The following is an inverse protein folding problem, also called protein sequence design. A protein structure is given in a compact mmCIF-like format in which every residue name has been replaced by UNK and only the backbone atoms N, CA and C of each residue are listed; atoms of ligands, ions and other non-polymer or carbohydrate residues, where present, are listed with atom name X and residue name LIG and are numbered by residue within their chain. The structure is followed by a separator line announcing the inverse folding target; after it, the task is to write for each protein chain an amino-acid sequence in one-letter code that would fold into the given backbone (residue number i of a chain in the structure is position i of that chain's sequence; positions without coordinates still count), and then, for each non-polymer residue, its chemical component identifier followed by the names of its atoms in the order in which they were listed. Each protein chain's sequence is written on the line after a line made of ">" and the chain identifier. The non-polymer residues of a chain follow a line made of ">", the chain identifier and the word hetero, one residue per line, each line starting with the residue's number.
data_IF_639243527517
#
_entry.id   IF_639243527517
#
_cell.length_a   1.000
_cell.length_b   1.000
_cell.length_c   1.000
_cell.angle_alpha   90.00
_cell.angle_beta   90.00
_cell.angle_gamma   90.00
#
_symmetry.space_group_name_H-M   'P 1'
#
loop_
_entity.id
_entity.type
_entity.pdbx_description
1 polymer ?
#
# COMPACT_ATOMS: atom_id res chain seq x y z
N UNK A 1 8.41 -35.81 5.04
CA UNK A 1 7.66 -34.16 3.97
C UNK A 1 7.46 -33.27 5.17
N UNK A 2 8.20 -32.61 5.21
CA UNK A 2 8.89 -31.35 5.89
C UNK A 2 7.40 -30.39 5.91
N UNK A 3 6.27 -30.37 7.05
CA UNK A 3 5.38 -29.27 7.10
C UNK A 3 5.90 -27.86 6.46
N UNK A 4 5.48 -27.06 5.39
CA UNK A 4 5.80 -25.74 5.44
C UNK A 4 4.97 -24.89 6.42
N UNK A 5 6.22 -24.28 7.31
CA UNK A 5 6.31 -23.16 7.99
C UNK A 5 5.45 -22.16 7.76
N UNK A 6 4.13 -21.99 7.39
CA UNK A 6 3.49 -20.68 7.53
C UNK A 6 4.27 -19.45 8.39
N UNK A 7 4.93 -18.42 8.00
CA UNK A 7 5.32 -17.17 8.61
C UNK A 7 4.06 -16.28 8.96
N UNK A 8 3.12 -16.78 9.65
CA UNK A 8 2.17 -16.17 10.38
C UNK A 8 1.97 -14.46 10.50
N UNK A 9 3.33 -14.44 11.33
CA UNK A 9 3.32 -13.00 11.86
C UNK A 9 3.93 -12.31 10.79
N UNK A 10 4.39 -12.73 9.02
CA UNK A 10 4.49 -11.73 8.17
C UNK A 10 3.49 -11.13 7.40
N UNK A 11 2.52 -12.69 7.23
CA UNK A 11 0.92 -12.52 6.77
C UNK A 11 0.47 -11.59 7.22
N UNK A 12 0.24 -11.72 9.10
CA UNK A 12 -0.54 -10.57 9.88
C UNK A 12 -0.08 -9.10 9.36
N UNK A 13 0.94 -8.83 8.99
CA UNK A 13 2.03 -7.29 8.92
C UNK A 13 1.49 -7.06 7.36
N UNK A 14 1.22 -7.71 6.15
CA UNK A 14 0.87 -7.68 5.02
C UNK A 14 -0.72 -7.57 5.06
N UNK A 15 -1.40 -8.25 5.49
CA UNK A 15 -2.54 -7.97 5.47
C UNK A 15 -3.44 -6.42 6.29
N UNK A 16 -2.27 -5.55 7.01
CA UNK A 16 -2.33 -4.73 8.30
C UNK A 16 -1.85 -3.30 6.59
N UNK A 17 -1.30 -3.80 6.16
CA UNK A 17 -0.83 -2.99 4.95
C UNK A 17 -1.52 -2.91 3.68
N UNK A 18 -2.07 -4.41 3.77
CA UNK A 18 -3.06 -4.21 2.26
C UNK A 18 -4.45 -3.48 3.07
N UNK A 19 -4.68 -3.47 4.46
CA UNK A 19 -5.91 -2.45 4.98
C UNK A 19 -5.98 -1.19 4.98
N UNK A 20 -4.44 -1.23 5.22
CA UNK A 20 -4.48 0.92 4.99
C UNK A 20 -4.12 0.87 3.62
N UNK A 21 -3.82 -0.26 2.26
CA UNK A 21 -3.70 0.93 1.04
C UNK A 21 -5.17 0.90 0.38
N UNK A 22 -6.41 -0.38 1.29
CA UNK A 22 -7.58 0.24 1.24
C UNK A 22 -8.53 1.28 1.68
N UNK A 23 -7.51 1.67 2.60
CA UNK A 23 -8.21 2.91 3.30
C UNK A 23 -8.15 3.76 2.79
N UNK A 24 -7.00 4.02 2.08
CA UNK A 24 -6.44 5.02 1.49
C UNK A 24 -7.07 5.15 0.08
N UNK A 25 -7.51 4.04 -0.51
CA UNK A 25 -8.43 3.94 -1.75
C UNK A 25 -10.08 4.66 -1.64
N UNK A 26 -10.12 4.16 -0.31
CA UNK A 26 -12.10 4.80 -0.04
C UNK A 26 -11.51 6.10 0.25
N UNK A 27 -10.84 6.57 0.86
CA UNK A 27 -10.57 7.99 1.30
C UNK A 27 -10.14 9.10 -0.26
N UNK A 28 -9.86 8.62 -0.95
CA UNK A 28 -9.57 8.82 -2.41
C UNK A 28 -11.06 9.13 -3.29
N UNK A 29 -11.85 7.96 -3.00
CA UNK A 29 -13.34 7.78 -3.36
C UNK A 29 -14.02 8.79 -2.64
N UNK A 30 -14.01 9.28 -1.17
CA UNK A 30 -14.80 10.40 -0.32
C UNK A 30 -14.17 11.37 -0.56
N UNK A 31 -13.38 11.40 -1.31
CA UNK A 31 -12.40 12.58 -1.17
C UNK A 31 -12.96 14.29 -0.78
N UNK A 32 -14.03 14.38 -1.25
CA UNK A 32 -14.63 15.83 -1.22
C UNK A 32 -15.96 15.72 0.46
N UNK A 33 -15.94 14.76 0.74
CA UNK A 33 -16.76 14.53 2.15
C UNK A 33 -16.33 14.46 3.21
N UNK A 34 -14.94 14.23 3.07
CA UNK A 34 -14.24 14.45 4.15
C UNK A 34 -13.62 16.10 4.45
N UNK A 35 -13.31 16.20 6.01
CA UNK A 35 -13.08 17.85 6.16
C UNK A 35 -11.76 17.46 6.02
N UNK A 36 -10.40 16.95 5.82
CA UNK A 36 -9.06 17.22 5.52
C UNK A 36 -8.80 16.07 5.44
N UNK A 37 -8.94 15.64 3.84
CA UNK A 37 -8.83 14.32 3.15
C UNK A 37 -7.41 14.57 2.82
N UNK A 38 -6.54 15.46 2.77
CA UNK A 38 -4.84 15.76 3.00
C UNK A 38 -4.45 15.55 3.64
N UNK A 39 -4.67 15.63 4.88
CA UNK A 39 -4.56 15.19 6.63
C UNK A 39 -4.18 13.87 6.13
N UNK A 40 -5.63 13.10 6.47
CA UNK A 40 -6.45 11.70 6.62
C UNK A 40 -5.56 11.10 5.47
N UNK A 41 -4.98 11.52 4.27
CA UNK A 41 -4.35 10.44 3.14
C UNK A 41 -3.10 10.44 3.92
N UNK A 42 -2.23 11.69 4.54
CA UNK A 42 -0.80 11.61 4.90
C UNK A 42 -0.38 10.43 5.91
N UNK A 43 -1.63 10.42 6.33
CA UNK A 43 -1.45 9.82 7.98
C UNK A 43 -1.31 8.58 7.50
N UNK A 44 -2.87 8.10 6.89
CA UNK A 44 -3.02 6.79 6.46
C UNK A 44 -1.21 6.63 5.49
N UNK A 45 -0.86 7.30 4.70
CA UNK A 45 0.51 6.63 3.93
C UNK A 45 1.40 6.52 4.80
N UNK A 46 1.53 7.50 6.27
CA UNK A 46 2.66 7.50 6.96
C UNK A 46 2.60 5.92 7.97
N UNK A 47 1.47 5.65 8.34
CA UNK A 47 1.03 4.35 8.93
C UNK A 47 1.72 3.46 7.82
N UNK A 48 1.18 3.24 6.36
CA UNK A 48 1.78 2.69 5.67
C UNK A 48 3.35 1.90 5.63
N UNK A 49 3.77 3.56 5.73
CA UNK A 49 5.25 3.11 5.23
C UNK A 49 6.00 3.07 6.67
N UNK A 50 5.55 2.65 7.67
CA UNK A 50 6.12 2.17 9.00
C UNK A 50 5.80 0.64 8.72
N UNK A 51 4.81 -0.08 8.16
CA UNK A 51 4.28 -1.44 8.38
C UNK A 51 4.98 -2.00 7.00
N UNK A 52 5.44 -0.73 5.78
CA UNK A 52 6.54 -1.51 5.05
C UNK A 52 8.20 -1.77 5.46
N UNK A 53 8.55 -0.86 6.29
CA UNK A 53 10.21 -1.12 6.97
C UNK A 53 9.62 -1.97 7.54
N UNK A 54 8.88 -2.43 8.70
CA UNK A 54 8.18 -3.07 9.97
C UNK A 54 8.80 -4.79 8.81
N UNK A 55 7.76 -4.81 8.18
CA UNK A 55 8.03 -6.25 6.99
C UNK A 55 9.32 -6.23 5.98
N UNK A 56 10.28 -5.16 6.19
CA UNK A 56 11.33 -5.32 5.19
C UNK A 56 12.61 -5.55 6.29
N UNK A 57 12.42 -5.38 7.37
CA UNK A 57 13.27 -5.70 8.44
C UNK A 57 12.86 -6.93 8.94
N UNK A 58 11.43 -7.09 8.82
CA UNK A 58 11.68 -8.79 9.47
C UNK A 58 11.82 -10.07 8.69
N UNK A 59 11.67 -9.78 7.60
CA UNK A 59 12.09 -10.42 6.41
C UNK A 59 13.93 -10.07 6.06
N UNK A 60 14.45 -9.44 6.27
CA UNK A 60 15.92 -9.13 6.67
C UNK A 60 16.29 -10.11 8.09
N UNK A 61 15.53 -10.29 9.09
CA UNK A 61 15.96 -10.94 10.30
C UNK A 61 15.69 -12.37 10.11
N UNK A 62 14.41 -12.87 9.26
CA UNK A 62 13.97 -14.00 9.31
C UNK A 62 14.38 -14.84 8.44
N UNK A 63 14.87 -14.27 7.14
CA UNK A 63 16.23 -14.58 5.95
C UNK A 63 15.11 -15.37 5.04
N UNK A 64 14.44 -14.71 4.83
CA UNK A 64 13.13 -14.69 3.99
C UNK A 64 13.19 -16.06 3.29
N UNK A 65 12.32 -17.27 4.06
CA UNK A 65 11.67 -18.50 3.69
C UNK A 65 10.33 -17.98 2.99
N UNK A 66 10.18 -17.00 2.42
CA UNK A 66 9.11 -17.04 1.64
C UNK A 66 9.05 -18.22 0.56
N UNK A 67 8.42 -18.86 0.46
CA UNK A 67 7.87 -20.05 -0.16
C UNK A 67 7.17 -19.23 -1.68
N UNK A 68 7.42 -20.15 -2.77
CA UNK A 68 6.93 -19.57 -4.03
C UNK A 68 5.49 -19.14 -3.92
N UNK A 69 4.67 -19.77 -3.54
CA UNK A 69 3.43 -19.52 -3.08
C UNK A 69 3.22 -17.98 -2.41
N UNK A 70 3.82 -17.38 -1.69
CA UNK A 70 3.54 -16.47 -0.95
C UNK A 70 3.97 -15.34 -1.72
N UNK A 71 5.27 -15.52 -2.30
CA UNK A 71 5.72 -14.96 -3.60
C UNK A 71 4.77 -14.15 -4.34
N UNK A 72 4.23 -15.50 -5.13
CA UNK A 72 3.09 -14.85 -6.11
C UNK A 72 2.13 -14.22 -5.80
N UNK A 73 1.27 -14.63 -4.46
CA UNK A 73 0.12 -13.98 -4.01
C UNK A 73 0.59 -12.47 -3.57
N UNK A 74 2.25 -11.89 -2.75
CA UNK A 74 2.37 -10.79 -2.95
C UNK A 74 2.34 -9.91 -3.93
N UNK A 75 3.20 -10.56 -5.18
CA UNK A 75 3.47 -10.00 -6.58
C UNK A 75 2.19 -9.61 -7.05
N UNK A 76 0.45 -10.42 -7.11
CA UNK A 76 -0.17 -10.07 -7.83
C UNK A 76 -1.01 -9.31 -6.64
N UNK A 77 -1.00 -9.28 -5.49
CA UNK A 77 -1.48 -7.69 -4.68
C UNK A 77 -0.72 -6.77 -4.70
N UNK A 78 0.62 -6.51 -5.27
CA UNK A 78 1.19 -5.98 -5.50
C UNK A 78 0.86 -4.81 -7.00
N UNK A 79 0.74 -5.91 -8.02
CA UNK A 79 0.69 -5.91 -9.39
C UNK A 79 -1.32 -5.04 -9.19
N UNK A 80 -2.38 -5.80 -8.28
CA UNK A 80 -3.39 -4.86 -8.62
C UNK A 80 -3.31 -3.93 -7.51
N UNK A 81 -2.60 -3.29 -7.04
CA UNK A 81 -2.37 -1.63 -6.31
C UNK A 81 -2.04 -1.11 -7.06
N UNK A 82 -1.12 -1.38 -8.35
CA UNK A 82 -0.16 -0.78 -9.12
C UNK A 82 -1.01 -0.39 -10.14
N UNK A 83 -2.49 -0.93 -10.70
CA UNK A 83 -3.43 -0.78 -11.52
C UNK A 83 -4.02 1.15 -10.90
N UNK A 84 -4.51 0.94 -9.48
CA UNK A 84 -4.48 2.18 -9.12
C UNK A 84 -3.87 3.20 -9.06
N UNK A 85 -2.37 3.32 -9.31
CA UNK A 85 -1.55 4.19 -9.14
C UNK A 85 -1.89 5.51 -9.90
N UNK A 86 -2.05 5.39 -11.05
CA UNK A 86 -2.43 6.21 -12.16
C UNK A 86 -3.87 7.18 -12.32
N UNK A 87 -5.11 6.55 -11.45
CA UNK A 87 -6.31 6.80 -11.03
C UNK A 87 -5.96 8.36 -9.66
N UNK A 88 -5.08 7.37 -9.07
CA UNK A 88 -4.66 8.11 -7.43
C UNK A 88 -4.01 9.82 -7.95
N UNK A 89 -2.88 9.48 -9.00
CA UNK A 89 -2.35 10.63 -9.32
C UNK A 89 -3.00 11.50 -9.85
N UNK A 90 -3.69 11.18 -10.77
CA UNK A 90 -4.84 11.70 -11.40
C UNK A 90 -5.97 12.89 -10.44
N UNK A 91 -5.52 12.52 -9.17
CA UNK A 91 -6.63 13.49 -7.97
C UNK A 91 -6.04 14.23 -7.69
N UNK A 92 -4.35 13.82 -7.13
CA UNK A 92 -3.55 14.64 -6.57
C UNK A 92 -3.07 15.41 -7.60
N UNK A 93 -3.58 15.86 -8.51
CA UNK A 93 -2.47 16.70 -9.54
C UNK A 93 -2.72 18.29 -9.15
N UNK A 94 -1.47 18.70 -8.71
CA UNK A 94 -1.22 20.34 -8.31
C UNK A 94 -2.05 21.19 -9.55
N UNK A 95 -2.96 21.78 -8.91
CA UNK A 95 -4.05 22.95 -9.87
C UNK A 95 -2.73 23.71 -10.47
N UNK A 96 -1.15 24.24 -10.21
CA UNK A 96 -0.09 24.84 -11.19
C UNK A 96 0.38 24.01 -12.04
N UNK A 97 0.41 22.65 -11.77
CA UNK A 97 0.55 21.67 -13.37
C UNK A 97 -0.70 21.80 -13.93
N UNK A 98 -1.61 22.34 -13.75
CA UNK A 98 -2.47 22.38 -15.06
C UNK A 98 -2.45 23.83 -15.53
N UNK A 99 -2.68 25.07 -15.03
CA UNK A 99 -2.04 25.91 -15.53
C UNK A 99 -0.89 26.50 -16.77
N UNK A 100 0.46 25.70 -16.35
CA UNK A 100 1.41 24.98 -17.56
C UNK A 100 1.36 24.47 -18.66
N UNK A 101 -0.27 24.03 -18.65
CA UNK A 101 -0.36 23.45 -19.98
C UNK A 101 -1.35 23.88 -21.20
N UNK A 102 -1.48 24.94 -20.30
CA UNK A 102 -2.63 26.30 -21.48
C UNK A 102 -2.28 27.30 -21.93
N UNK A 103 -0.87 27.67 -21.09
CA UNK A 103 -0.39 28.93 -21.94
C UNK A 103 1.30 28.05 -23.06
#
# INVERSE_FOLDING_TARGET
>A
MVAEKFDEECLLKDIQASKLAAAITKLTWGWNNVANPLKEAHELMTDYRKLSVEISEYEQRMGSELGVYQKNQIEDTMHDLEKLIPALEKKITPSEFIEKKFE
#
